data_IF_769932451818
#
_entry.id   IF_769932451818
#
_cell.length_a   1.000
_cell.length_b   1.000
_cell.length_c   1.000
_cell.angle_alpha   90.00
_cell.angle_beta   90.00
_cell.angle_gamma   90.00
#
_symmetry.space_group_name_H-M   'P 1'
#
loop_
_entity.id
_entity.type
_entity.pdbx_description
1 polymer ?
#
# COMPACT_ATOMS: atom_id res chain seq x y z
N UNK A 1 3.22 6.49 -2.41
CA UNK A 1 2.44 5.59 -2.02
C UNK A 1 3.45 4.49 -0.95
N UNK A 2 4.52 4.04 -1.63
CA UNK A 2 5.57 3.16 -0.62
C UNK A 2 6.25 3.93 0.78
N UNK A 3 6.62 5.20 0.46
CA UNK A 3 6.46 5.85 1.85
C UNK A 3 5.70 5.74 3.28
N UNK A 4 4.34 6.35 1.93
CA UNK A 4 3.38 6.27 3.50
C UNK A 4 3.12 4.67 4.19
N UNK A 5 3.10 3.79 3.43
CA UNK A 5 3.06 2.47 3.65
C UNK A 5 4.40 2.58 4.73
N UNK A 6 5.63 2.75 4.46
CA UNK A 6 6.72 2.59 5.31
C UNK A 6 7.23 3.37 6.89
N UNK A 7 6.24 4.41 6.55
CA UNK A 7 6.08 5.71 7.86
C UNK A 7 4.85 4.85 8.88
N UNK A 8 3.61 4.75 8.25
CA UNK A 8 2.77 3.65 8.84
C UNK A 8 3.17 2.98 9.74
N UNK A 9 4.00 1.95 8.78
CA UNK A 9 4.21 0.76 9.94
C UNK A 9 5.45 1.03 10.69
N UNK A 10 5.80 2.33 10.94
CA UNK A 10 6.48 2.07 12.11
C UNK A 10 5.46 2.78 13.20
N UNK A 11 4.10 2.71 13.03
CA UNK A 11 3.10 2.94 14.06
C UNK A 11 3.09 1.35 15.01
N UNK A 12 3.23 0.33 14.13
CA UNK A 12 2.78 -0.81 14.52
C UNK A 12 4.14 -1.75 14.83
N UNK A 13 3.89 -2.29 16.23
CA UNK A 13 4.60 -3.00 16.95
C UNK A 13 5.18 -4.35 15.99
N UNK A 14 4.70 -5.06 15.23
CA UNK A 14 4.73 -6.47 14.28
C UNK A 14 5.53 -5.78 13.19
N UNK A 15 5.18 -4.86 12.76
CA UNK A 15 6.23 -4.09 11.67
C UNK A 15 7.63 -3.02 12.40
N UNK A 16 7.54 -2.66 13.05
CA UNK A 16 8.57 -1.67 13.36
C UNK A 16 10.03 -2.03 13.11
N UNK A 17 10.29 -3.16 14.17
CA UNK A 17 11.71 -3.58 13.65
C UNK A 17 12.08 -4.07 11.95
N UNK A 18 11.41 -4.67 11.66
CA UNK A 18 11.69 -4.84 10.25
C UNK A 18 11.35 -3.21 8.82
N UNK A 19 10.66 -2.57 9.74
CA UNK A 19 10.43 -1.40 8.88
C UNK A 19 11.83 -0.31 9.34
N UNK A 20 12.07 -0.59 10.15
CA UNK A 20 13.84 0.08 10.61
C UNK A 20 14.75 0.01 9.42
N UNK A 21 14.60 -1.36 9.00
CA UNK A 21 15.90 -1.93 8.15
C UNK A 21 15.57 -1.97 6.77
N UNK A 22 14.21 -1.45 6.13
CA UNK A 22 13.94 -1.15 5.14
C UNK A 22 14.71 0.00 4.37
N UNK A 23 15.50 -0.22 3.46
CA UNK A 23 15.72 0.91 2.63
C UNK A 23 15.02 1.43 0.96
N UNK A 24 14.60 2.26 1.21
CA UNK A 24 13.87 2.83 -0.33
C UNK A 24 14.95 3.15 -1.54
N UNK A 25 14.68 2.21 -2.50
CA UNK A 25 15.62 2.24 -3.94
C UNK A 25 14.63 2.93 -4.79
N UNK A 26 15.68 4.00 -5.41
CA UNK A 26 14.77 4.34 -6.90
C UNK A 26 15.51 3.64 -8.17
N UNK A 27 14.42 3.07 -8.81
CA UNK A 27 15.17 1.87 -9.62
C UNK A 27 13.31 2.29 -10.99
N UNK A 28 13.89 2.11 -12.08
CA UNK A 28 13.49 2.09 -13.02
C UNK A 28 12.71 1.31 -13.40
N UNK A 29 11.55 1.41 -13.99
CA UNK A 29 10.67 0.35 -14.34
C UNK A 29 11.36 -0.86 -15.09
N UNK A 30 12.55 -0.06 -16.44
CA UNK A 30 12.79 -0.78 -17.42
C UNK A 30 14.15 -1.82 -16.53
N UNK A 31 15.00 -1.14 -15.67
CA UNK A 31 15.45 -2.07 -14.69
C UNK A 31 14.83 -2.87 -14.21
N UNK A 32 13.50 -2.70 -13.45
CA UNK A 32 12.97 -3.78 -12.65
C UNK A 32 11.70 -4.36 -13.07
N UNK A 33 11.15 -4.25 -14.16
CA UNK A 33 10.35 -5.21 -15.07
C UNK A 33 10.69 -5.29 -16.33
N UNK A 34 11.98 -4.82 -17.02
CA UNK A 34 12.34 -4.65 -18.47
C UNK A 34 11.96 -3.93 -19.39
N UNK A 35 12.90 -3.74 -20.40
CA UNK A 35 12.50 -2.24 -21.66
C UNK A 35 11.43 -2.83 -22.15
N UNK A 36 10.97 -4.11 -21.88
CA UNK A 36 9.79 -4.25 -22.95
C UNK A 36 8.21 -4.08 -22.19
N UNK A 37 8.77 -3.26 -20.95
CA UNK A 37 7.41 -3.15 -19.93
C UNK A 37 6.75 -2.19 -20.11
N UNK A 38 5.44 -2.19 -20.42
CA UNK A 38 4.25 -0.74 -20.42
C UNK A 38 3.55 -0.61 -19.26
N UNK A 39 3.37 0.72 -19.20
CA UNK A 39 2.26 0.71 -17.99
C UNK A 39 1.71 1.72 -18.22
N UNK A 40 0.30 2.48 -17.47
CA UNK A 40 -0.49 3.40 -18.14
C UNK A 40 0.35 4.00 -16.86
N UNK A 41 0.22 5.64 -17.14
CA UNK A 41 0.72 6.51 -16.38
C UNK A 41 -0.31 6.93 -15.26
N UNK A 42 -1.06 7.31 -15.54
CA UNK A 42 -2.53 7.75 -15.06
C UNK A 42 -3.54 6.86 -15.18
N UNK A 43 -4.42 6.62 -13.71
CA UNK A 43 -5.32 5.77 -13.95
C UNK A 43 -6.21 5.96 -13.02
N UNK A 44 -7.02 7.72 -13.72
CA UNK A 44 -8.38 8.80 -12.95
C UNK A 44 -9.72 7.79 -13.63
N UNK A 45 -10.75 7.44 -12.60
CA UNK A 45 -11.50 6.97 -13.49
C UNK A 45 -12.85 7.97 -13.56
N UNK A 46 -13.63 8.04 -14.13
CA UNK A 46 -14.77 8.54 -14.49
C UNK A 46 -15.81 8.17 -13.77
N UNK A 47 -16.29 9.28 -12.39
CA UNK A 47 -16.80 8.68 -11.41
C UNK A 47 -18.24 9.45 -11.36
N UNK A 48 -18.63 10.41 -12.18
CA UNK A 48 -19.33 11.26 -12.30
C UNK A 48 -20.80 10.73 -12.35
N UNK A 49 -21.25 9.50 -12.80
CA UNK A 49 -22.43 9.02 -13.46
C UNK A 49 -22.56 7.63 -12.20
N UNK A 50 -21.62 7.21 -11.98
CA UNK A 50 -21.85 6.68 -10.67
C UNK A 50 -22.53 7.65 -9.07
N UNK A 51 -21.65 8.89 -9.11
CA UNK A 51 -21.97 9.54 -7.90
C UNK A 51 -23.69 10.29 -8.13
N UNK A 52 -23.84 10.55 -9.45
CA UNK A 52 -25.73 11.38 -9.85
C UNK A 52 -26.58 9.91 -9.52
N UNK A 53 -26.09 8.76 -10.06
CA UNK A 53 -27.36 8.04 -10.67
C UNK A 53 -27.59 6.92 -8.88
N UNK A 54 -26.43 6.37 -8.28
CA UNK A 54 -26.24 5.56 -7.70
C UNK A 54 -26.09 6.28 -5.97
N UNK A 55 -26.03 7.36 -5.94
CA UNK A 55 -25.41 8.12 -4.59
C UNK A 55 -24.41 8.31 -4.20
N UNK A 56 -23.70 7.16 -4.09
CA UNK A 56 -22.26 6.67 -4.54
C UNK A 56 -20.93 7.74 -4.51
N UNK A 57 -20.48 7.82 -3.19
CA UNK A 57 -19.07 8.15 -3.41
C UNK A 57 -18.13 7.83 -2.73
N UNK A 58 -16.59 7.90 -2.34
CA UNK A 58 -15.53 7.33 -2.24
C UNK A 58 -15.24 8.41 -0.38
N UNK A 59 -15.59 7.39 0.53
CA UNK A 59 -15.52 8.55 1.62
C UNK A 59 -14.35 7.70 2.51
N UNK A 60 -13.51 6.75 1.86
CA UNK A 60 -12.04 6.20 2.74
C UNK A 60 -10.95 6.88 2.05
N UNK A 61 -10.36 7.85 3.10
CA UNK A 61 -9.07 8.23 1.91
C UNK A 61 -8.02 7.08 1.71
N UNK A 62 -6.97 7.45 1.14
CA UNK A 62 -5.74 6.29 0.67
C UNK A 62 -5.20 6.09 2.11
N UNK A 63 -5.16 7.16 3.23
CA UNK A 63 -4.70 7.16 4.43
C UNK A 63 -5.56 5.88 5.45
N UNK A 64 -6.59 6.25 5.41
CA UNK A 64 -7.50 5.32 6.24
C UNK A 64 -7.54 3.93 5.30
N UNK A 65 -7.55 3.84 4.22
CA UNK A 65 -7.90 2.64 3.39
C UNK A 65 -6.36 1.61 4.22
N UNK A 66 -5.11 2.17 3.82
CA UNK A 66 -3.88 1.77 4.64
C UNK A 66 -4.05 1.34 6.13
N UNK A 67 -4.40 2.17 7.20
CA UNK A 67 -4.86 1.57 8.24
C UNK A 67 -4.88 0.34 8.52
N UNK A 68 -6.50 0.48 7.89
CA UNK A 68 -7.13 -0.33 7.66
C UNK A 68 -6.59 -1.92 7.34
N UNK A 69 -5.79 -1.55 6.03
CA UNK A 69 -5.25 -2.92 5.44
C UNK A 69 -4.24 -3.58 6.81
N UNK A 70 -3.10 -2.46 7.25
CA UNK A 70 -2.56 -2.68 7.97
C UNK A 70 -3.03 -3.36 9.28
N UNK A 71 -4.09 -3.14 10.07
CA UNK A 71 -4.99 -3.50 10.69
C UNK A 71 -5.51 -4.56 10.74
N UNK A 72 -5.90 -5.03 9.60
CA UNK A 72 -6.29 -6.65 8.93
C UNK A 72 -5.50 -7.79 8.97
N UNK A 73 -3.76 -6.97 8.71
CA UNK A 73 -2.89 -7.95 8.31
C UNK A 73 -1.70 -8.40 9.47
N UNK A 74 -2.06 -7.44 10.30
CA UNK A 74 -0.79 -6.89 11.70
C UNK A 74 -0.97 -8.31 12.70
N UNK A 75 -1.79 -9.07 12.40
CA UNK A 75 -1.99 -10.42 13.57
C UNK A 75 -1.24 -11.67 13.01
N UNK A 76 -1.40 -11.43 11.94
CA UNK A 76 -0.99 -12.93 10.34
C UNK A 76 0.99 -12.49 10.41
N UNK A 77 0.81 -11.25 10.30
CA UNK A 77 2.61 -11.01 10.58
C UNK A 77 3.00 -11.70 11.87
N UNK A 78 2.32 -11.17 13.10
CA UNK A 78 2.90 -11.85 13.98
C UNK A 78 2.76 -13.36 14.61
N UNK A 79 1.65 -13.88 14.13
CA UNK A 79 1.82 -15.33 13.65
C UNK A 79 3.02 -15.99 12.74
N UNK A 80 3.29 -15.32 11.32
CA UNK A 80 4.15 -15.75 10.67
C UNK A 80 5.75 -15.67 11.38
N UNK A 81 5.93 -14.77 11.82
CA UNK A 81 7.37 -14.66 12.76
C UNK A 81 7.58 -15.61 13.47
N UNK A 82 6.64 -16.25 14.55
CA UNK A 82 6.61 -17.15 15.57
C UNK A 82 7.13 -18.70 14.83
N UNK A 83 6.95 -18.88 13.54
CA UNK A 83 6.81 -20.03 12.27
C UNK A 83 8.35 -19.67 12.02
N UNK A 84 9.05 -18.69 12.29
CA UNK A 84 10.49 -18.42 11.17
C UNK A 84 11.72 -18.70 12.61
N UNK A 85 10.94 -18.51 14.23
CA UNK A 85 11.96 -18.63 15.21
C UNK A 85 12.15 -19.77 15.99
#
# INVERSE_FOLDING_TARGET
LAQMMLDLSMDYEEYRDSARKVKMLEVTSADYYGKGYQDVQNRVPKIENTMRELGWKPRVTMADALRNIFDAYRGQVAEARKLTD
#
